data_IF_301739389306
#
_entry.id   IF_301739389306
#
_cell.length_a   1.000
_cell.length_b   1.000
_cell.length_c   1.000
_cell.angle_alpha   90.00
_cell.angle_beta   90.00
_cell.angle_gamma   90.00
#
_symmetry.space_group_name_H-M   'P 1'
#
loop_
_entity.id
_entity.type
_entity.pdbx_description
1 polymer ?
#
# COMPACT_ATOMS: atom_id res chain seq x y z
N UNK A 1 -5.96 -13.73 12.47
CA UNK A 1 -5.50 -14.38 11.88
C UNK A 1 -4.71 -13.63 10.36
N UNK A 2 -4.38 -12.90 9.75
CA UNK A 2 -3.79 -12.27 8.69
C UNK A 2 -2.13 -13.61 8.91
N UNK A 3 -2.38 -14.55 8.44
CA UNK A 3 -1.29 -15.46 7.80
C UNK A 3 0.25 -14.91 7.05
N UNK A 4 0.60 -13.89 7.28
CA UNK A 4 1.83 -13.52 6.67
C UNK A 4 3.17 -14.62 7.56
N UNK A 5 3.46 -15.50 7.24
CA UNK A 5 4.34 -16.02 7.56
C UNK A 5 5.71 -15.57 6.95
N UNK A 6 6.64 -15.19 7.23
CA UNK A 6 8.17 -15.07 7.17
C UNK A 6 8.41 -14.16 5.62
N UNK A 7 8.59 -12.41 6.18
CA UNK A 7 9.79 -12.29 5.24
C UNK A 7 10.84 -11.80 5.78
N UNK A 8 11.69 -12.60 5.27
CA UNK A 8 13.19 -11.98 4.78
C UNK A 8 13.56 -12.77 3.57
N UNK A 9 12.71 -11.69 2.54
CA UNK A 9 13.77 -11.17 1.02
C UNK A 9 12.77 -11.26 -0.26
N UNK A 10 11.72 -11.73 -0.15
CA UNK A 10 11.08 -11.93 -1.80
C UNK A 10 9.58 -11.42 -1.63
N UNK A 11 8.84 -11.68 -0.40
CA UNK A 11 7.62 -11.38 -0.54
C UNK A 11 6.92 -9.87 -1.15
N UNK A 12 7.79 -8.66 -0.53
CA UNK A 12 7.42 -7.28 -0.52
C UNK A 12 8.23 -6.82 -1.50
N UNK A 13 9.50 -7.59 -2.24
CA UNK A 13 10.12 -6.79 -3.50
C UNK A 13 9.09 -7.11 -4.86
N UNK A 14 8.46 -8.78 -4.66
CA UNK A 14 7.99 -9.31 -5.69
C UNK A 14 6.36 -8.63 -5.79
N UNK A 15 6.32 -8.02 -4.84
CA UNK A 15 4.97 -6.95 -4.90
C UNK A 15 4.87 -5.44 -5.23
N UNK A 16 6.31 -5.25 -4.85
CA UNK A 16 6.56 -3.74 -5.38
C UNK A 16 6.93 -3.85 -6.87
N UNK A 17 7.32 -4.67 -7.20
CA UNK A 17 7.64 -5.42 -8.92
C UNK A 17 6.46 -5.36 -9.96
N UNK A 18 5.61 -6.38 -8.71
CA UNK A 18 3.87 -6.32 -9.56
C UNK A 18 3.29 -5.12 -9.80
N UNK A 19 3.37 -4.25 -8.97
CA UNK A 19 2.54 -3.02 -9.10
C UNK A 19 3.56 -1.98 -10.09
N UNK A 20 4.85 -1.93 -10.56
CA UNK A 20 5.86 -1.23 -11.04
C UNK A 20 5.57 -1.96 -12.99
N UNK A 21 5.67 -2.91 -12.68
CA UNK A 21 4.83 -3.92 -14.24
C UNK A 21 3.78 -3.52 -14.51
N UNK A 22 2.13 -3.14 -13.55
CA UNK A 22 1.18 -3.05 -13.94
C UNK A 22 1.35 -1.48 -14.89
N UNK A 23 2.18 -0.63 -13.97
CA UNK A 23 2.13 1.19 -14.04
C UNK A 23 3.28 1.78 -14.89
N UNK A 24 4.04 1.07 -15.09
CA UNK A 24 5.31 1.48 -16.15
C UNK A 24 5.71 0.42 -17.20
N UNK A 25 6.10 -1.05 -16.74
CA UNK A 25 6.52 -1.81 -17.86
C UNK A 25 5.81 -2.65 -18.49
N UNK A 26 4.67 -2.64 -18.35
CA UNK A 26 3.29 -3.17 -19.03
C UNK A 26 3.26 -2.08 -20.25
N UNK A 27 3.09 -3.06 -21.71
CA UNK A 27 2.60 -2.56 -23.00
C UNK A 27 1.91 -1.18 -22.52
N UNK A 28 0.28 -1.92 -21.46
CA UNK A 28 -0.98 -0.95 -21.33
C UNK A 28 -0.85 -0.67 -20.07
N UNK A 29 -0.72 0.78 -19.53
CA UNK A 29 -0.65 1.45 -18.01
C UNK A 29 -2.12 1.02 -17.35
N UNK A 30 -1.94 0.33 -16.28
CA UNK A 30 -2.88 -0.55 -15.95
C UNK A 30 -3.19 0.09 -14.54
N UNK A 31 -4.22 0.42 -13.76
CA UNK A 31 -4.97 1.25 -12.61
C UNK A 31 -5.21 0.14 -12.60
N UNK A 32 -5.22 -0.31 -11.42
CA UNK A 32 -6.27 -1.49 -10.33
C UNK A 32 -6.99 -1.32 -9.53
N UNK A 33 -7.01 -0.04 -8.97
CA UNK A 33 -8.43 0.48 -7.72
C UNK A 33 -8.30 -0.47 -7.15
N UNK A 34 -8.39 -1.26 -6.52
CA UNK A 34 -8.72 -2.10 -5.30
C UNK A 34 -7.37 -3.10 -4.74
N UNK A 35 -6.05 -2.82 -4.84
CA UNK A 35 -5.38 -2.91 -4.09
C UNK A 35 -5.29 -3.64 -2.69
N UNK A 36 -5.43 -4.42 -1.89
CA UNK A 36 -5.73 -5.00 -0.90
C UNK A 36 -4.79 -6.38 -0.07
N UNK A 37 -4.70 -6.69 0.93
CA UNK A 37 -4.08 -7.33 1.54
C UNK A 37 -5.17 -8.98 0.70
N UNK A 38 -6.23 -8.81 0.82
CA UNK A 38 -6.80 -10.60 0.09
C UNK A 38 -6.71 -10.04 -1.35
N UNK A 39 -5.63 -9.16 -2.08
CA UNK A 39 -5.83 -9.32 -3.43
C UNK A 39 -4.55 -9.89 -3.66
N UNK A 40 -3.80 -9.70 -2.61
CA UNK A 40 -2.28 -10.63 -2.78
C UNK A 40 -2.32 -12.00 -2.67
N UNK A 41 -2.08 -12.63 -3.92
CA UNK A 41 -1.54 -14.31 -3.54
C UNK A 41 -0.63 -14.30 -2.89
N UNK A 42 0.09 -15.40 -2.43
CA UNK A 42 1.56 -16.07 -2.17
C UNK A 42 1.83 -17.29 -3.19
N UNK A 43 2.32 -17.76 -4.11
CA UNK A 43 3.01 -19.10 -4.60
C UNK A 43 3.51 -19.71 -3.46
N UNK A 44 4.08 -20.95 -4.06
CA UNK A 44 4.39 -21.78 -3.21
C UNK A 44 6.03 -21.48 -2.80
N UNK A 45 6.66 -20.58 -3.31
CA UNK A 45 7.83 -20.18 -2.98
C UNK A 45 7.97 -18.72 -2.06
N UNK A 46 6.62 -18.52 -1.66
CA UNK A 46 6.41 -17.29 -1.15
C UNK A 46 6.50 -16.15 -1.79
N UNK A 47 5.92 -16.00 -3.30
CA UNK A 47 6.35 -14.43 -4.12
C UNK A 47 4.41 -14.26 -3.99
N UNK A 48 4.72 -12.71 -4.19
CA UNK A 48 3.37 -12.06 -4.43
C UNK A 48 3.03 -11.98 -6.06
N UNK A 49 1.60 -12.17 -5.67
CA UNK A 49 0.98 -12.39 -7.13
C UNK A 49 -0.18 -11.38 -7.09
N UNK A 50 -0.01 -10.32 -7.54
CA UNK A 50 -1.35 -9.16 -7.62
C UNK A 50 -2.62 -10.13 -8.49
N UNK A 51 -3.65 -9.73 -7.53
CA UNK A 51 -5.23 -10.80 -8.11
C UNK A 51 -6.27 -9.62 -8.65
N UNK A 52 -7.24 -10.27 -9.22
CA UNK A 52 -8.47 -9.60 -8.78
C UNK A 52 -8.46 -7.74 -9.96
N UNK A 53 -8.61 -8.03 -10.78
CA UNK A 53 -8.56 -7.14 -11.98
C UNK A 53 -9.91 -6.88 -12.48
N UNK A 54 -11.22 -7.38 -11.36
CA UNK A 54 -12.54 -6.91 -12.22
C UNK A 54 -12.60 -5.21 -11.97
N UNK A 55 -11.91 -4.98 -11.25
CA UNK A 55 -12.04 -3.50 -10.88
C UNK A 55 -11.49 -2.37 -11.99
N UNK A 56 -10.09 -2.99 -12.26
CA UNK A 56 -8.74 -2.23 -13.27
C UNK A 56 -9.34 -1.86 -14.64
N UNK A 57 -8.30 -0.56 -14.83
CA UNK A 57 -8.63 0.54 -15.62
C UNK A 57 -7.33 0.86 -16.77
N UNK A 58 -7.42 0.51 -18.15
CA UNK A 58 -6.27 0.76 -19.12
C UNK A 58 -6.21 2.36 -18.92
N UNK A 59 -5.58 2.69 -19.08
CA UNK A 59 -4.76 3.86 -19.40
C UNK A 59 -3.89 3.94 -21.19
N UNK A 60 -4.93 4.76 -21.86
CA UNK A 60 -4.42 5.15 -23.31
C UNK A 60 -3.26 5.97 -23.61
N UNK A 61 -2.35 6.22 -24.39
CA UNK A 61 -1.70 7.37 -24.62
C UNK A 61 -1.16 8.16 -23.66
N UNK A 62 -1.06 9.15 -23.58
CA UNK A 62 -0.57 10.45 -22.51
C UNK A 62 -1.61 10.15 -21.50
N UNK A 63 -2.65 9.66 -21.05
CA UNK A 63 -3.49 9.42 -20.15
C UNK A 63 -3.06 9.56 -18.56
N UNK A 64 -2.59 10.37 -17.90
CA UNK A 64 -2.21 10.67 -16.59
C UNK A 64 -3.30 10.05 -15.27
N UNK A 65 -4.93 10.75 -15.83
CA UNK A 65 -5.64 10.79 -15.24
C UNK A 65 -7.29 10.59 -15.48
N UNK A 66 -7.86 9.73 -14.42
CA UNK A 66 -9.46 9.61 -15.31
C UNK A 66 -10.60 10.19 -14.20
N UNK A 67 -11.43 10.83 -14.78
CA UNK A 67 -12.71 10.46 -13.68
C UNK A 67 -13.84 9.30 -13.90
N UNK A 68 -14.36 8.69 -12.88
CA UNK A 68 -15.43 7.80 -13.08
C UNK A 68 -16.40 8.75 -12.36
N UNK A 69 -18.35 8.57 -12.78
CA UNK A 69 -19.37 8.29 -11.73
C UNK A 69 -19.39 7.60 -10.69
N UNK A 70 -19.07 5.90 -10.80
CA UNK A 70 -19.39 5.14 -10.07
C UNK A 70 -17.68 4.66 -9.73
N UNK A 71 -17.56 5.21 -7.85
CA UNK A 71 -16.53 4.81 -7.31
C UNK A 71 -16.53 3.22 -6.94
N UNK A 72 -15.58 2.30 -7.02
CA UNK A 72 -16.04 0.80 -6.65
C UNK A 72 -14.40 0.91 -5.69
N UNK A 73 -14.44 -0.29 -5.14
CA UNK A 73 -13.43 -0.94 -4.44
C UNK A 73 -13.74 -0.95 -3.09
N UNK A 74 -12.50 -1.36 -2.26
CA UNK A 74 -11.88 -1.51 -0.71
C UNK A 74 -11.82 -0.14 0.04
N UNK A 75 -13.27 0.32 0.79
CA UNK A 75 -13.24 1.23 1.79
C UNK A 75 -11.50 1.20 2.24
N UNK A 76 -10.93 2.42 3.06
CA UNK A 76 -9.66 2.05 3.90
C UNK A 76 -8.78 1.97 3.19
N UNK A 77 -8.67 1.33 1.49
CA UNK A 77 -7.70 1.46 0.13
C UNK A 77 -7.41 2.48 -0.56
N UNK A 78 -9.18 3.05 -0.62
CA UNK A 78 -8.53 4.27 -1.35
C UNK A 78 -8.17 5.94 -1.16
N UNK A 79 -7.76 6.14 -2.24
CA UNK A 79 -7.39 7.61 -1.87
C UNK A 79 -8.25 8.80 -1.79
N UNK A 80 -7.91 9.49 -1.42
CA UNK A 80 -8.76 10.60 -0.94
C UNK A 80 -9.31 11.15 -1.94
N UNK A 81 -8.83 11.61 -3.04
CA UNK A 81 -9.53 12.21 -4.51
C UNK A 81 -10.22 10.86 -5.19
N UNK A 82 -10.17 10.07 -5.19
CA UNK A 82 -10.99 8.68 -5.22
C UNK A 82 -12.26 8.61 -5.02
N UNK A 83 -12.32 8.17 -3.44
CA UNK A 83 -13.22 8.61 -2.63
C UNK A 83 -14.65 9.28 -2.66
N UNK A 84 -13.67 10.72 -3.03
CA UNK A 84 -14.11 11.57 -2.93
C UNK A 84 -14.98 12.36 -4.22
N UNK A 85 -14.48 12.32 -5.11
CA UNK A 85 -14.44 13.17 -6.49
C UNK A 85 -14.32 12.25 -7.63
N UNK A 86 -13.94 10.42 -7.57
CA UNK A 86 -14.12 9.36 -8.33
C UNK A 86 -12.82 9.42 -9.34
N UNK A 87 -11.78 10.60 -8.89
CA UNK A 87 -10.48 10.27 -9.73
C UNK A 87 -9.41 9.82 -9.11
N UNK A 88 -9.10 8.64 -10.45
CA UNK A 88 -7.89 7.63 -10.08
C UNK A 88 -6.62 7.60 -11.38
N UNK A 89 -5.50 7.53 -10.83
CA UNK A 89 -4.23 7.55 -11.10
C UNK A 89 -3.29 6.28 -11.16
N UNK A 90 -2.44 6.12 -11.29
CA UNK A 90 -1.49 5.22 -10.57
C UNK A 90 -0.95 5.65 -9.18
N UNK A 91 -0.91 7.18 -9.04
CA UNK A 91 -1.19 7.48 -7.56
C UNK A 91 -2.24 7.26 -6.75
N UNK A 92 -3.24 6.67 -6.89
CA UNK A 92 -4.37 6.28 -6.39
C UNK A 92 -3.77 4.67 -5.76
N UNK A 93 -3.16 4.13 -7.07
CA UNK A 93 -2.78 2.86 -6.19
C UNK A 93 -1.92 2.94 -5.57
N UNK A 94 -0.83 3.40 -5.60
CA UNK A 94 0.13 3.94 -4.44
C UNK A 94 -0.15 4.34 -2.87
N UNK A 95 -1.44 4.96 -3.17
CA UNK A 95 -2.08 5.38 -2.10
C UNK A 95 -2.32 3.98 -1.22
N UNK A 96 -3.56 2.85 -2.03
CA UNK A 96 -3.42 1.35 -1.59
C UNK A 96 -2.20 0.96 -1.10
N UNK A 97 -1.18 0.97 -1.88
CA UNK A 97 -0.21 -0.03 -1.88
C UNK A 97 0.55 0.77 -0.12
N UNK A 98 0.70 1.80 0.15
CA UNK A 98 0.69 2.27 1.39
C UNK A 98 0.41 2.20 2.52
N UNK A 99 -1.16 1.69 2.27
CA UNK A 99 -2.14 1.42 3.11
C UNK A 99 -2.04 -0.72 3.60
N UNK A 100 -1.56 -1.19 2.60
CA UNK A 100 -1.18 -2.51 2.58
C UNK A 100 0.16 -2.42 3.29
N UNK A 101 1.14 -1.42 2.87
CA UNK A 101 2.35 -1.77 3.50
C UNK A 101 2.46 -1.59 5.23
N UNK A 102 1.44 -0.71 5.61
CA UNK A 102 1.77 -0.65 7.01
C UNK A 102 0.48 -1.78 7.59
N UNK A 103 -0.11 -2.30 6.75
CA UNK A 103 -0.85 -3.32 7.42
C UNK A 103 0.13 -4.56 7.30
N UNK A 104 0.82 -4.39 7.12
CA UNK A 104 1.93 -5.67 6.77
C UNK A 104 2.99 -5.79 8.33
N UNK A 105 3.45 -4.48 8.12
CA UNK A 105 4.32 -4.10 9.20
C UNK A 105 3.68 -4.15 10.45
N UNK A 106 2.44 -3.70 10.78
CA UNK A 106 1.89 -3.49 11.94
C UNK A 106 0.97 -4.86 12.24
N UNK A 107 0.95 -5.90 11.20
CA UNK A 107 -0.11 -7.17 11.51
C UNK A 107 -1.50 -6.83 11.58
N UNK A 108 -1.68 -5.24 11.06
CA UNK A 108 -3.38 -5.27 12.11
C UNK A 108 -4.14 -4.37 10.75
N UNK A 109 -5.26 -5.01 10.78
CA UNK A 109 -6.32 -4.49 9.74
C UNK A 109 -6.41 -2.83 9.65
N UNK A 110 -6.21 -2.03 8.61
CA UNK A 110 -6.89 -0.44 8.56
C UNK A 110 -8.27 -0.60 8.91
N UNK A 111 -8.86 -1.13 8.64
CA UNK A 111 -10.50 -1.19 8.83
C UNK A 111 -10.80 -1.95 10.34
N UNK A 112 -10.47 -1.15 11.61
CA UNK A 112 -10.85 -1.81 12.80
C UNK A 112 -10.98 -0.58 13.92
N UNK A 113 -11.19 -1.02 14.93
CA UNK A 113 -11.02 0.42 16.14
C UNK A 113 -9.82 -0.04 16.45
N UNK A 114 -9.36 1.29 17.10
CA UNK A 114 -7.74 0.97 17.70
C UNK A 114 -8.12 1.80 19.00
N UNK A 115 -8.54 1.34 20.42
CA UNK A 115 -9.26 1.84 21.52
C UNK A 115 -7.97 2.80 21.93
N UNK A 116 -6.27 2.26 21.57
CA UNK A 116 -5.49 3.24 22.12
C UNK A 116 -4.75 4.21 21.09
N UNK A 117 -5.75 4.78 19.98
CA UNK A 117 -5.26 5.80 19.05
C UNK A 117 -6.26 6.89 18.84
N UNK A 118 -5.86 8.11 19.48
CA UNK A 118 -6.80 9.23 19.44
C UNK A 118 -7.39 9.30 17.77
N UNK A 119 -6.88 9.15 16.86
CA UNK A 119 -7.29 9.22 15.51
C UNK A 119 -8.00 8.12 14.15
N UNK A 120 -8.81 7.16 15.57
CA UNK A 120 -9.56 6.15 15.65
C UNK A 120 -9.72 5.37 13.86
N UNK A 121 -8.14 5.42 13.26
CA UNK A 121 -7.60 4.40 12.14
C UNK A 121 -6.53 4.32 12.14
N UNK A 122 -5.70 2.84 11.69
CA UNK A 122 -4.27 3.06 11.56
C UNK A 122 -3.58 3.66 11.32
N UNK A 123 -3.59 4.46 10.09
CA UNK A 123 -2.90 5.61 9.63
C UNK A 123 -2.62 6.93 10.41
N UNK A 124 -3.44 7.34 10.98
CA UNK A 124 -3.03 8.20 12.44
C UNK A 124 -2.56 7.75 13.09
N UNK A 125 -2.72 6.65 13.66
CA UNK A 125 -2.02 5.95 15.08
C UNK A 125 -0.37 5.90 14.57
N UNK A 126 0.01 5.57 13.14
CA UNK A 126 1.50 5.05 12.54
C UNK A 126 2.11 6.12 12.56
N UNK A 127 1.28 7.59 11.71
CA UNK A 127 1.52 9.11 12.40
C UNK A 127 1.97 9.78 13.41
N UNK A 128 1.21 9.68 14.71
CA UNK A 128 1.82 9.89 15.84
C UNK A 128 3.06 9.51 16.25
N UNK A 129 3.16 7.95 15.97
CA UNK A 129 4.17 7.17 16.47
C UNK A 129 5.41 7.74 16.34
N UNK A 130 5.51 7.72 14.44
CA UNK A 130 6.08 8.35 13.43
C UNK A 130 6.76 9.49 14.29
N UNK A 131 6.17 10.22 14.06
CA UNK A 131 6.24 11.99 14.59
C UNK A 131 6.91 12.05 16.18
N UNK A 132 6.81 11.29 17.00
CA UNK A 132 7.24 10.95 18.10
C UNK A 132 8.55 9.93 18.21
N UNK A 133 8.89 9.78 17.27
CA UNK A 133 9.83 9.14 17.11
C UNK A 133 9.92 7.88 17.39
N UNK A 134 9.22 6.91 17.86
CA UNK A 134 8.48 5.67 18.28
C UNK A 134 7.93 5.12 16.79
N UNK A 135 8.56 4.87 15.43
CA UNK A 135 8.12 4.17 13.90
C UNK A 135 8.41 2.78 14.50
N UNK A 136 9.39 2.31 16.20
CA UNK A 136 9.58 0.84 16.17
C UNK A 136 8.57 0.04 17.10
N UNK A 137 7.45 1.06 17.68
CA UNK A 137 6.81 0.32 18.33
C UNK A 137 5.49 0.00 17.60
N UNK A 138 5.74 0.42 16.51
CA UNK A 138 3.80 -0.20 15.81
C UNK A 138 4.16 -1.44 15.09
N UNK A 139 5.53 -1.92 14.88
CA UNK A 139 6.21 -3.18 14.69
C UNK A 139 5.80 -4.51 15.42
N UNK A 140 4.79 -5.37 14.76
CA UNK A 140 4.18 -6.61 14.78
C UNK A 140 4.73 -7.57 16.21
N UNK A 141 4.43 -7.69 17.32
CA UNK A 141 5.48 -8.25 18.12
C UNK A 141 5.49 -9.83 17.46
N UNK A 142 4.94 -10.50 16.92
CA UNK A 142 4.84 -11.55 16.15
C UNK A 142 6.07 -11.83 15.28
N UNK A 143 6.90 -10.44 14.75
CA UNK A 143 7.42 -10.90 14.00
C UNK A 143 9.31 -11.72 14.78
N UNK A 144 9.10 -11.24 16.14
CA UNK A 144 9.89 -12.15 16.72
C UNK A 144 11.43 -11.31 17.06
N UNK A 145 11.35 -10.22 16.29
CA UNK A 145 12.37 -9.06 16.27
C UNK A 145 13.62 -9.85 15.48
N UNK A 146 13.41 -10.23 14.48
CA UNK A 146 14.49 -10.92 13.66
C UNK A 146 14.86 -10.14 12.31
N UNK A 147 14.42 -8.95 12.34
CA UNK A 147 14.32 -7.76 11.14
C UNK A 147 15.24 -6.62 11.35
N UNK A 148 15.99 -6.13 10.04
CA UNK A 148 16.65 -5.14 10.01
C UNK A 148 16.05 -4.04 10.38
N UNK A 149 15.75 -3.17 11.63
CA UNK A 149 15.34 -2.25 12.03
C UNK A 149 15.62 -0.85 11.11
N UNK A 150 16.50 -0.64 10.44
CA UNK A 150 16.87 0.43 9.01
C UNK A 150 15.93 0.32 7.99
N UNK A 151 15.58 -1.23 7.68
CA UNK A 151 14.71 -1.36 6.50
C UNK A 151 13.37 -1.48 6.98
N UNK A 152 12.70 -1.88 8.28
CA UNK A 152 11.63 -1.70 9.02
C UNK A 152 10.89 -0.11 8.47
N UNK A 153 11.32 1.30 9.42
CA UNK A 153 11.53 2.10 9.51
C UNK A 153 11.79 2.86 8.22
N UNK A 154 12.56 2.26 7.06
CA UNK A 154 12.40 2.94 5.75
C UNK A 154 10.90 2.09 5.39
N UNK A 155 10.81 0.88 5.01
CA UNK A 155 9.41 0.70 4.82
C UNK A 155 8.36 1.89 5.49
N UNK A 156 8.18 1.96 6.59
CA UNK A 156 7.18 2.59 7.46
C UNK A 156 6.93 3.92 6.57
N UNK A 157 8.58 4.51 6.56
CA UNK A 157 8.62 5.91 5.82
C UNK A 157 8.06 5.82 4.11
N UNK A 158 8.12 4.55 3.33
CA UNK A 158 7.40 4.74 2.30
C UNK A 158 6.70 4.75 2.34
N UNK A 159 5.83 3.62 3.37
CA UNK A 159 4.51 4.03 3.75
C UNK A 159 3.32 4.95 4.04
N UNK A 160 4.31 5.92 4.65
CA UNK A 160 3.63 7.07 5.14
C UNK A 160 3.67 8.44 4.11
N UNK A 161 4.86 8.25 3.07
CA UNK A 161 4.94 8.79 1.73
C UNK A 161 4.01 8.80 0.81
N UNK A 162 3.43 7.24 0.69
CA UNK A 162 2.41 6.84 0.49
C UNK A 162 1.34 7.47 0.11
N UNK A 163 0.83 7.68 1.79
CA UNK A 163 -0.33 8.04 2.05
C UNK A 163 -0.82 9.34 2.24
N UNK A 164 0.18 9.96 1.39
CA UNK A 164 -0.20 11.85 1.31
C UNK A 164 -1.37 12.15 0.94
N UNK A 165 -2.15 13.07 1.33
CA UNK A 165 -3.22 13.58 0.93
C UNK A 165 -3.46 13.73 -0.39
N UNK A 166 -2.24 14.53 -1.01
CA UNK A 166 -2.01 15.17 -2.68
C UNK A 166 -1.76 14.08 -3.43
N UNK A 167 -1.67 13.29 -4.23
CA UNK A 167 -1.76 12.92 -5.33
C UNK A 167 -0.05 13.18 -5.59
N UNK A 168 0.14 14.42 -5.71
CA UNK A 168 1.56 14.67 -6.04
C UNK A 168 3.12 14.43 -5.59
N UNK A 169 2.61 14.25 -4.39
CA UNK A 169 3.59 14.00 -2.90
C UNK A 169 3.76 12.79 -2.82
N UNK A 170 3.15 11.58 -3.27
CA UNK A 170 3.28 10.19 -3.32
C UNK A 170 4.58 10.14 -4.36
N UNK A 171 5.40 9.00 -4.22
CA UNK A 171 6.31 8.83 -4.87
C UNK A 171 5.91 8.11 -5.76
N UNK A 172 6.79 7.73 -7.21
CA UNK A 172 6.49 6.52 -8.13
C UNK A 172 7.00 5.67 -7.25
N UNK A 173 6.08 4.43 -7.93
CA UNK A 173 6.58 2.79 -7.95
C UNK A 173 8.16 2.64 -7.68
N UNK A 174 8.81 3.00 -9.16
CA UNK A 174 9.87 2.83 -9.71
C UNK A 174 10.49 3.58 -8.68
N UNK A 175 10.46 4.93 -8.04
CA UNK A 175 11.10 5.25 -6.92
C UNK A 175 11.35 4.39 -5.55
N UNK A 176 10.06 3.90 -5.62
CA UNK A 176 9.57 3.23 -4.48
C UNK A 176 10.83 1.39 -4.47
N UNK A 177 10.84 1.16 -5.28
CA UNK A 177 11.98 -0.27 -5.55
C UNK A 177 13.64 0.58 -5.85
N UNK A 178 13.76 1.98 -5.92
CA UNK A 178 15.20 2.86 -6.02
C UNK A 178 15.52 2.82 -4.65
N UNK A 179 14.34 2.70 -3.38
CA UNK A 179 15.03 3.48 -2.09
C UNK A 179 15.51 2.05 -1.14
#
# INVERSE_FOLDING_TARGET
MLIYEYLPNKSLDSFIFGIVDLHQDSRLRIIHRDLKASNILLDAEMNAKISDFGMARIFGGDQVEAKTKRVVGTYGYMSPKYAMQGYFSVKSDVFSFGVLLLEIITGRRNIGYYPDSLTSNLIGHVWELWRNGKGMEIVDSSLGGTYPAAEVLRCIQIGLLSLQDSATDRPKMSAVVAM
#
